data_IF_362977222394
#
_entry.id   IF_362977222394
#
_cell.length_a   1.000
_cell.length_b   1.000
_cell.length_c   1.000
_cell.angle_alpha   90.00
_cell.angle_beta   90.00
_cell.angle_gamma   90.00
#
_symmetry.space_group_name_H-M   'P 1'
#
loop_
_entity.id
_entity.type
_entity.pdbx_description
1 polymer ?
#
# COMPACT_ATOMS: atom_id res chain seq x y z
N UNK A 1 19.21 -5.94 -32.74
CA UNK A 1 18.16 -6.60 -32.10
C UNK A 1 18.11 -5.85 -30.30
N UNK A 2 18.14 -5.20 -30.15
CA UNK A 2 18.13 -4.62 -28.58
C UNK A 2 16.96 -5.07 -27.84
N UNK A 3 17.63 -6.13 -27.10
CA UNK A 3 16.80 -6.74 -25.85
C UNK A 3 15.95 -6.12 -25.35
N UNK A 4 14.85 -5.83 -25.37
CA UNK A 4 14.20 -5.27 -24.68
C UNK A 4 13.48 -6.06 -22.98
N UNK A 5 14.31 -5.84 -22.21
CA UNK A 5 13.63 -6.42 -21.05
C UNK A 5 13.04 -5.68 -20.75
N UNK A 6 11.68 -6.35 -20.66
CA UNK A 6 10.47 -6.35 -20.28
C UNK A 6 10.61 -6.65 -18.48
N UNK A 7 10.49 -5.72 -18.14
CA UNK A 7 10.99 -5.57 -16.66
C UNK A 7 9.44 -5.65 -15.86
N UNK A 8 8.78 -6.66 -16.08
CA UNK A 8 7.85 -7.17 -15.05
C UNK A 8 7.69 -6.74 -13.71
N UNK A 9 7.97 -5.78 -13.90
CA UNK A 9 7.29 -4.75 -12.54
C UNK A 9 6.12 -5.61 -12.26
N UNK A 10 6.05 -6.06 -10.51
CA UNK A 10 5.61 -6.50 -9.96
C UNK A 10 4.11 -5.43 -9.90
N UNK A 11 2.53 -5.55 -10.23
CA UNK A 11 2.15 -4.76 -10.71
C UNK A 11 1.63 -3.55 -9.55
N UNK A 12 2.25 -2.61 -9.20
CA UNK A 12 2.09 -1.50 -8.00
C UNK A 12 0.81 -0.78 -7.78
N UNK A 13 0.83 -0.05 -6.64
CA UNK A 13 -0.40 0.15 -6.31
C UNK A 13 -1.11 1.13 -6.87
N UNK A 14 -2.47 0.83 -7.10
CA UNK A 14 -3.66 2.02 -8.36
C UNK A 14 -3.19 3.08 -7.39
N UNK A 15 -3.49 3.16 -5.86
CA UNK A 15 -3.96 4.39 -5.39
C UNK A 15 -2.84 4.33 -3.98
N UNK A 16 -2.59 5.57 -3.88
CA UNK A 16 -1.71 5.73 -2.78
C UNK A 16 -2.38 6.60 -1.39
N UNK A 17 -3.03 6.69 -0.52
CA UNK A 17 -4.00 7.49 0.31
C UNK A 17 -2.80 7.80 1.55
N UNK A 18 -2.53 8.85 2.15
CA UNK A 18 -2.20 9.25 3.53
C UNK A 18 -2.90 9.84 4.30
N UNK A 19 -3.23 9.31 5.39
CA UNK A 19 -4.27 9.18 6.53
C UNK A 19 -3.86 9.82 7.82
N UNK A 20 -4.61 10.54 8.70
CA UNK A 20 -4.30 10.96 9.71
C UNK A 20 -5.11 10.51 10.71
N UNK A 21 -5.73 9.55 10.80
CA UNK A 21 -6.85 9.25 11.99
C UNK A 21 -7.00 7.88 11.35
N UNK A 22 -6.69 6.75 12.88
CA UNK A 22 -7.41 5.39 12.39
C UNK A 22 -8.71 5.45 11.80
N UNK A 23 -9.65 6.44 12.47
CA UNK A 23 -10.74 6.07 11.79
C UNK A 23 -10.75 6.19 10.30
N UNK A 24 -10.56 7.33 9.83
CA UNK A 24 -9.99 7.50 8.20
C UNK A 24 -9.59 5.90 7.64
N UNK A 25 -8.39 5.28 8.55
CA UNK A 25 -8.00 4.30 7.62
C UNK A 25 -9.27 3.22 7.68
N UNK A 26 -10.07 2.76 8.97
CA UNK A 26 -11.38 2.01 8.90
C UNK A 26 -12.01 1.95 7.65
N UNK A 27 -11.94 3.57 7.43
CA UNK A 27 -12.98 3.82 6.39
C UNK A 27 -13.02 3.11 4.99
N UNK A 28 -11.27 3.69 4.66
CA UNK A 28 -11.01 3.30 3.66
C UNK A 28 -10.70 1.80 3.46
N UNK A 29 -10.64 1.31 4.45
CA UNK A 29 -10.37 0.15 4.29
C UNK A 29 -11.65 -0.89 4.24
N UNK A 30 -12.60 -0.50 5.10
CA UNK A 30 -14.38 -1.22 4.13
C UNK A 30 -14.70 -0.53 3.22
N UNK A 31 -14.27 0.29 2.75
CA UNK A 31 -14.36 0.80 1.12
C UNK A 31 -13.78 -0.14 0.42
N UNK A 32 -12.64 -0.45 0.29
CA UNK A 32 -11.59 -1.43 -0.16
C UNK A 32 -12.17 -2.80 -0.34
N UNK A 33 -12.53 -3.49 0.93
CA UNK A 33 -13.00 -4.82 0.95
C UNK A 33 -14.90 -4.77 0.12
N UNK A 34 -15.37 -3.80 0.33
CA UNK A 34 -16.66 -3.57 -0.48
C UNK A 34 -16.19 -3.56 -2.36
N UNK A 35 -15.22 -3.14 -2.86
CA UNK A 35 -15.20 -2.88 -4.06
C UNK A 35 -14.25 -4.59 -4.31
N UNK A 36 -13.63 -5.37 -3.71
CA UNK A 36 -13.05 -6.00 -3.72
C UNK A 36 -10.98 -6.19 -3.96
N UNK A 37 -10.75 -4.62 -3.56
CA UNK A 37 -9.34 -4.43 -3.81
C UNK A 37 -8.69 -5.54 -2.67
N UNK A 38 -7.64 -5.73 -3.43
CA UNK A 38 -6.10 -5.76 -2.38
C UNK A 38 -5.77 -4.32 -1.72
N UNK A 39 -5.02 -4.49 -0.65
CA UNK A 39 -4.67 -3.55 0.43
C UNK A 39 -3.83 -3.50 1.05
N UNK A 40 -2.48 -2.87 1.12
CA UNK A 40 -1.33 -2.28 2.19
C UNK A 40 -1.91 -1.14 3.11
N UNK A 41 -1.34 -1.66 4.51
CA UNK A 41 -1.55 -0.35 5.18
C UNK A 41 -0.64 -0.67 6.15
N UNK A 42 0.12 1.00 6.47
CA UNK A 42 1.52 0.94 6.85
C UNK A 42 1.20 2.16 8.08
N UNK A 43 1.30 2.08 9.07
CA UNK A 43 1.79 3.69 9.73
C UNK A 43 3.09 3.85 9.66
N UNK A 44 3.63 5.16 9.98
CA UNK A 44 4.25 5.51 10.23
C UNK A 44 4.53 7.01 11.53
N UNK A 45 5.82 7.11 11.96
CA UNK A 45 5.59 8.12 12.09
C UNK A 45 6.11 9.87 11.77
N UNK A 46 5.30 10.53 11.59
CA UNK A 46 6.03 12.28 11.21
C UNK A 46 6.34 12.63 11.87
N UNK A 47 7.39 13.37 12.06
CA UNK A 47 7.65 15.02 12.71
C UNK A 47 7.06 16.32 12.40
N UNK A 48 6.59 16.71 13.60
CA UNK A 48 5.56 17.75 13.29
C UNK A 48 5.99 19.18 13.17
N UNK A 49 7.22 19.07 14.49
CA UNK A 49 7.66 20.04 14.60
C UNK A 49 9.48 20.08 15.21
N UNK A 50 9.87 19.07 15.25
CA UNK A 50 11.43 18.31 15.51
C UNK A 50 11.55 18.00 16.92
N UNK A 51 10.13 17.98 17.81
CA UNK A 51 10.47 17.85 18.79
C UNK A 51 9.17 16.67 18.84
N UNK A 52 8.12 16.64 18.60
CA UNK A 52 6.96 15.96 18.74
C UNK A 52 6.87 14.95 17.07
N UNK A 53 5.87 13.50 17.73
CA UNK A 53 5.77 13.23 16.24
C UNK A 53 4.44 12.43 16.37
N UNK A 54 3.81 12.20 15.17
CA UNK A 54 2.27 12.42 14.98
C UNK A 54 2.47 10.97 14.33
N UNK A 55 1.61 10.09 14.68
CA UNK A 55 1.19 8.43 14.09
C UNK A 55 0.54 9.12 12.66
N UNK A 56 0.93 8.78 11.38
CA UNK A 56 0.28 8.89 10.46
C UNK A 56 0.28 7.09 9.89
N UNK A 57 -1.04 7.06 8.72
CA UNK A 57 -1.19 5.95 7.93
C UNK A 57 -0.64 6.36 6.20
N UNK A 58 -0.18 5.46 5.74
CA UNK A 58 -0.40 4.65 4.49
C UNK A 58 -0.85 3.75 3.60
N UNK A 59 -2.16 4.13 2.84
CA UNK A 59 -2.81 3.06 2.72
C UNK A 59 -2.89 3.32 1.30
N UNK A 60 -2.04 1.78 0.65
CA UNK A 60 -1.95 1.22 -0.86
C UNK A 60 -3.13 0.49 -1.59
N UNK A 61 -3.95 0.82 -2.15
CA UNK A 61 -4.33 -0.18 -2.87
C UNK A 61 -4.43 -0.61 -4.32
N UNK A 62 -4.70 -1.88 -4.46
CA UNK A 62 -3.57 -3.39 -5.39
C UNK A 62 -4.90 -3.48 -6.08
N UNK A 63 -5.04 -4.00 -7.23
CA UNK A 63 -6.01 -4.74 -8.13
C UNK A 63 -6.53 -6.32 -7.07
N UNK A 64 -5.41 -6.66 -6.75
CA UNK A 64 -5.52 -8.12 -5.94
C UNK A 64 -4.45 -7.98 -4.64
N UNK A 65 -4.83 -8.58 -3.90
CA UNK A 65 -4.19 -9.49 -2.47
C UNK A 65 -2.38 -9.19 -2.70
N UNK A 66 -1.74 -8.10 -1.90
CA UNK A 66 -0.61 -7.70 -2.64
C UNK A 66 0.08 -8.85 -1.31
N UNK A 67 -0.43 -9.54 -0.26
CA UNK A 67 0.26 -10.85 0.31
C UNK A 67 0.89 -12.00 -0.86
N UNK A 68 -0.44 -12.64 -1.72
CA UNK A 68 -0.10 -13.12 -2.29
C UNK A 68 0.95 -13.19 -3.58
N UNK A 69 1.26 -11.74 -3.88
CA UNK A 69 2.63 -11.44 -4.35
C UNK A 69 3.77 -11.84 -3.41
N UNK A 70 3.80 -11.56 -2.54
CA UNK A 70 5.30 -12.34 -1.51
C UNK A 70 5.60 -13.26 -1.92
N UNK A 71 4.53 -14.06 -1.66
CA UNK A 71 4.60 -15.33 -1.68
C UNK A 71 5.06 -15.48 -2.75
N UNK A 72 4.56 -15.46 -4.06
CA UNK A 72 5.07 -15.93 -5.55
C UNK A 72 6.83 -15.28 -5.81
N UNK A 73 7.46 -14.29 -5.03
CA UNK A 73 8.86 -13.96 -4.92
C UNK A 73 9.51 -14.92 -4.21
N UNK A 74 9.03 -15.67 -3.47
CA UNK A 74 9.78 -16.83 -2.36
C UNK A 74 10.02 -17.90 -3.02
N UNK A 75 9.72 -18.51 -4.20
CA UNK A 75 9.48 -20.04 -4.97
C UNK A 75 11.39 -19.97 -6.09
N UNK A 76 11.25 -19.07 -6.17
CA UNK A 76 12.63 -18.90 -7.48
C UNK A 76 14.20 -19.17 -6.35
#
# INVERSE_FOLDING_TARGET
>A
MSDVEEDFAAPGPLATHYLTTLEEAVEHLRAADLLGFGVQLRSYLETTDGESFTERWKFEIFAESPVEQLEAETEE
#
